data_IF_184861004603
#
_entry.id   IF_184861004603
#
_cell.length_a   1.000
_cell.length_b   1.000
_cell.length_c   1.000
_cell.angle_alpha   90.00
_cell.angle_beta   90.00
_cell.angle_gamma   90.00
#
_symmetry.space_group_name_H-M   'P 1'
#
loop_
_entity.id
_entity.type
_entity.pdbx_description
1 polymer ?
#
# COMPACT_ATOMS: atom_id res chain seq x y z
N UNK A 1 2.70 15.04 -10.42
CA UNK A 1 2.15 14.18 -11.41
C UNK A 1 2.04 12.93 -10.76
N UNK A 2 0.43 12.55 -11.63
CA UNK A 2 -0.39 11.15 -10.52
C UNK A 2 -0.35 10.40 -11.68
N UNK A 3 -0.08 10.61 -13.40
CA UNK A 3 0.43 10.04 -14.33
C UNK A 3 1.56 10.09 -14.85
N UNK A 4 1.94 8.34 -15.52
CA UNK A 4 3.26 8.19 -15.71
C UNK A 4 3.75 9.57 -17.24
N UNK A 5 4.94 9.73 -17.66
CA UNK A 5 5.62 10.77 -18.48
C UNK A 5 6.64 11.59 -18.34
N UNK A 6 6.54 12.38 -18.89
CA UNK A 6 8.04 12.98 -19.02
C UNK A 6 7.69 14.58 -18.22
N UNK A 7 8.89 15.07 -17.60
CA UNK A 7 9.24 15.86 -16.69
C UNK A 7 9.75 17.04 -17.41
N UNK A 8 9.37 18.23 -17.74
CA UNK A 8 10.20 18.94 -18.38
C UNK A 8 10.03 20.51 -17.66
N UNK A 9 11.58 20.67 -17.06
CA UNK A 9 11.42 21.68 -16.11
C UNK A 9 10.81 23.46 -16.95
N UNK A 10 10.56 24.08 -16.32
CA UNK A 10 10.73 25.41 -16.76
C UNK A 10 11.65 25.99 -17.13
N UNK A 11 12.05 26.47 -17.97
CA UNK A 11 13.03 27.12 -18.52
C UNK A 11 13.89 28.53 -17.94
N UNK A 12 13.12 28.92 -16.64
CA UNK A 12 13.78 29.90 -15.72
C UNK A 12 14.24 29.54 -14.44
N UNK A 13 13.52 27.99 -14.21
CA UNK A 13 14.28 27.46 -13.16
C UNK A 13 15.43 27.11 -13.19
N UNK A 14 16.02 27.16 -12.19
CA UNK A 14 17.44 26.71 -11.92
C UNK A 14 17.79 25.73 -11.06
N UNK A 15 16.88 25.53 -10.03
CA UNK A 15 16.75 24.44 -8.81
C UNK A 15 15.46 23.70 -9.08
N UNK A 16 15.19 22.20 -8.95
CA UNK A 16 14.52 21.64 -8.37
C UNK A 16 14.40 20.64 -7.05
N UNK A 17 13.31 20.58 -6.21
CA UNK A 17 13.02 19.47 -5.21
C UNK A 17 11.99 18.74 -5.88
N UNK A 18 12.28 17.62 -5.60
CA UNK A 18 11.79 16.49 -6.40
C UNK A 18 11.26 15.87 -5.15
N UNK A 19 10.21 15.31 -4.85
CA UNK A 19 9.18 13.93 -3.86
C UNK A 19 8.70 12.99 -4.85
N UNK A 20 8.94 11.70 -4.51
CA UNK A 20 8.57 10.52 -5.14
C UNK A 20 8.16 9.41 -3.91
N UNK A 21 6.56 9.37 -4.33
CA UNK A 21 6.17 8.06 -3.24
C UNK A 21 5.97 6.89 -4.53
N UNK A 22 6.28 6.08 -3.80
CA UNK A 22 6.01 4.73 -4.47
C UNK A 22 4.19 4.32 -4.24
N UNK A 23 3.62 3.42 -4.90
CA UNK A 23 1.63 2.92 -4.89
C UNK A 23 2.06 2.22 -3.18
N UNK A 24 0.74 1.98 -3.32
CA UNK A 24 0.47 1.32 -1.70
C UNK A 24 0.30 -0.18 -2.41
N UNK A 25 0.47 -1.14 -1.76
CA UNK A 25 -0.23 -2.53 -2.23
C UNK A 25 -1.93 -2.78 -1.95
N UNK A 26 -2.19 -3.54 -2.69
CA UNK A 26 -4.21 -3.78 -1.96
C UNK A 26 -3.38 -4.75 -0.56
N UNK A 27 -4.95 -4.76 0.13
CA UNK A 27 -5.75 -5.86 1.57
C UNK A 27 -5.90 -7.29 0.46
N UNK A 28 -5.38 -8.01 1.73
CA UNK A 28 -5.85 -9.19 1.05
C UNK A 28 -6.85 -9.83 1.86
N UNK A 29 -7.43 -10.63 0.31
CA UNK A 29 -9.16 -11.25 0.91
C UNK A 29 -9.17 -12.70 0.81
N UNK A 30 -9.33 -13.01 2.23
CA UNK A 30 -9.87 -14.41 2.15
C UNK A 30 -11.16 -14.60 1.31
N UNK A 31 -10.53 -16.26 0.29
CA UNK A 31 -11.46 -16.87 -0.23
C UNK A 31 -12.82 -17.59 0.73
N UNK A 32 -14.06 -17.73 -0.40
CA UNK A 32 -15.23 -18.25 0.61
C UNK A 32 -14.89 -19.07 1.41
N UNK A 33 -15.34 -19.02 2.72
CA UNK A 33 -15.35 -20.21 3.87
C UNK A 33 -17.10 -21.03 3.43
N UNK A 34 -16.56 -22.39 4.11
CA UNK A 34 -18.04 -23.02 5.21
C UNK A 34 -18.10 -22.38 6.47
N UNK A 35 -18.86 -22.34 6.58
CA UNK A 35 -19.79 -21.32 8.02
C UNK A 35 -19.56 -22.49 8.91
N UNK A 36 -19.47 -23.66 8.90
CA UNK A 36 -19.56 -24.70 9.72
C UNK A 36 -18.09 -25.60 9.91
N UNK A 37 -16.97 -24.96 9.37
CA UNK A 37 -15.76 -25.74 8.82
C UNK A 37 -14.66 -24.78 9.71
N UNK A 38 -14.47 -23.37 9.14
CA UNK A 38 -13.18 -22.28 8.83
C UNK A 38 -13.48 -20.78 8.98
N UNK A 39 -12.44 -20.30 9.28
CA UNK A 39 -12.79 -18.66 9.37
C UNK A 39 -11.81 -18.51 8.59
N UNK A 40 -11.34 -17.15 8.28
CA UNK A 40 -10.80 -16.37 7.64
C UNK A 40 -10.20 -15.30 7.81
N UNK A 41 -9.13 -14.31 7.55
CA UNK A 41 -9.01 -12.99 7.22
C UNK A 41 -7.65 -12.80 6.52
N UNK A 42 -7.61 -11.74 6.28
CA UNK A 42 -6.61 -10.93 5.38
C UNK A 42 -6.11 -9.74 5.99
N UNK A 43 -4.24 -9.74 5.95
CA UNK A 43 -3.56 -8.71 6.51
C UNK A 43 -3.97 -7.48 5.42
N UNK A 44 -3.74 -6.29 6.08
CA UNK A 44 -3.81 -5.47 4.84
C UNK A 44 -2.33 -4.71 3.78
N UNK A 45 -2.58 -4.36 2.96
CA UNK A 45 -1.17 -3.83 1.99
C UNK A 45 -0.36 -3.07 2.95
N UNK A 46 1.00 -2.87 2.67
CA UNK A 46 2.01 -1.88 3.06
C UNK A 46 1.61 -0.62 2.11
N UNK A 47 2.04 0.68 2.64
CA UNK A 47 2.63 1.74 2.23
C UNK A 47 3.47 1.67 1.46
N UNK A 48 3.39 2.74 0.34
CA UNK A 48 4.49 2.53 -0.66
C UNK A 48 5.95 3.52 -0.08
N UNK A 49 7.31 3.27 -0.57
CA UNK A 49 8.16 4.13 -0.19
C UNK A 49 8.14 5.53 -0.39
N UNK A 50 9.35 6.25 0.02
CA UNK A 50 9.91 7.60 -0.11
C UNK A 50 10.96 8.09 -0.41
N UNK A 51 11.13 8.95 -1.46
CA UNK A 51 12.63 9.55 -1.63
C UNK A 51 11.91 10.98 -2.24
N UNK A 52 13.28 11.68 -1.52
CA UNK A 52 13.03 13.54 -1.90
C UNK A 52 14.52 13.85 -2.26
N UNK A 53 14.79 14.74 -3.67
CA UNK A 53 16.54 15.45 -3.73
C UNK A 53 15.79 16.41 -4.18
N UNK A 54 17.25 17.18 -4.38
CA UNK A 54 17.60 17.98 -5.37
C UNK A 54 17.98 18.12 -6.56
N UNK A 55 17.74 18.57 -7.96
CA UNK A 55 18.62 18.77 -8.93
C UNK A 55 18.72 20.10 -9.25
N UNK A 56 20.27 20.47 -9.63
CA UNK A 56 20.58 21.75 -9.96
C UNK A 56 20.41 21.90 -11.66
N UNK A 57 19.51 22.72 -12.40
CA UNK A 57 19.59 22.14 -13.54
C UNK A 57 20.57 23.15 -14.20
N UNK A 58 21.18 24.16 -13.52
CA UNK A 58 22.56 24.80 -14.23
C UNK A 58 23.30 23.28 -14.68
N UNK A 59 24.02 22.87 -13.65
CA UNK A 59 24.31 21.70 -13.96
C UNK A 59 24.15 20.30 -14.91
N UNK A 60 23.01 19.85 -14.25
CA UNK A 60 22.14 18.62 -15.05
C UNK A 60 22.08 19.08 -16.18
N UNK A 61 21.44 20.13 -17.00
CA UNK A 61 21.16 20.72 -17.93
C UNK A 61 19.92 19.60 -18.76
N UNK A 62 18.62 19.04 -17.89
CA UNK A 62 17.39 18.07 -17.78
C UNK A 62 17.08 19.39 -18.93
N UNK A 63 16.51 18.76 -20.00
CA UNK A 63 15.28 18.95 -20.94
C UNK A 63 14.23 18.31 -20.60
N UNK A 64 14.27 16.80 -20.44
CA UNK A 64 13.31 16.10 -20.68
C UNK A 64 14.01 14.83 -20.04
N UNK A 65 13.11 14.55 -19.03
CA UNK A 65 13.19 13.11 -18.11
C UNK A 65 11.74 12.80 -18.00
N UNK A 66 11.88 11.23 -18.59
CA UNK A 66 10.62 10.25 -18.52
C UNK A 66 10.31 9.74 -16.40
N UNK A 67 9.16 10.01 -16.19
CA UNK A 67 8.65 10.05 -14.61
C UNK A 67 7.54 8.51 -15.26
N UNK A 68 8.02 7.28 -14.74
CA UNK A 68 7.14 6.71 -14.71
C UNK A 68 6.16 6.57 -13.14
N UNK A 69 4.82 6.57 -12.93
CA UNK A 69 4.25 6.70 -11.78
C UNK A 69 3.61 4.94 -11.88
N UNK A 70 3.92 4.77 -10.31
CA UNK A 70 3.34 3.03 -9.52
C UNK A 70 1.70 3.18 -9.83
N UNK A 71 1.67 1.74 -9.99
CA UNK A 71 0.03 2.19 -9.71
C UNK A 71 -0.29 1.35 -8.99
N UNK A 72 -1.56 1.82 -8.13
CA UNK A 72 -1.82 1.03 -6.81
C UNK A 72 -2.19 -0.18 -6.95
N UNK A 73 -1.45 -1.50 -6.06
CA UNK A 73 -2.82 -2.99 -6.24
C UNK A 73 -3.71 -2.78 -5.85
N UNK A 74 -4.41 -3.02 -7.15
CA UNK A 74 -6.18 -3.45 -7.84
C UNK A 74 -6.81 -4.15 -6.54
N UNK A 75 -8.30 -3.98 -5.93
CA UNK A 75 -8.78 -4.63 -4.94
C UNK A 75 -8.90 -6.49 -5.67
N UNK A 76 -8.54 -7.03 -4.68
CA UNK A 76 -8.88 -8.46 -4.72
C UNK A 76 -10.24 -9.27 -3.84
N UNK A 77 -10.78 -10.37 -4.46
CA UNK A 77 -11.36 -10.40 -4.19
C UNK A 77 -11.31 -12.41 -4.01
N UNK A 78 -11.09 -12.83 -2.89
CA UNK A 78 -10.79 -14.28 -2.43
C UNK A 78 -9.55 -14.88 -2.74
N UNK A 79 -8.64 -13.51 -2.71
CA UNK A 79 -7.14 -14.20 -2.94
C UNK A 79 -5.97 -13.09 -2.07
N UNK A 80 -5.09 -13.31 -2.25
CA UNK A 80 -3.83 -12.47 -2.04
C UNK A 80 -3.98 -11.15 -2.74
N UNK A 81 -4.08 -9.99 -2.12
CA UNK A 81 -3.55 -8.68 -2.56
C UNK A 81 -2.07 -8.52 -3.55
N UNK A 82 -2.53 -7.31 -4.62
CA UNK A 82 -1.85 -6.70 -5.11
C UNK A 82 -0.22 -6.12 -4.92
N UNK A 83 1.07 -6.43 -5.19
CA UNK A 83 1.66 -5.56 -5.13
C UNK A 83 1.89 -4.23 -5.29
N UNK A 84 2.38 -3.04 -4.73
CA UNK A 84 2.29 -1.52 -5.20
C UNK A 84 3.15 -1.30 -6.21
N UNK A 85 2.95 -0.68 -7.45
CA UNK A 85 4.20 -0.15 -8.35
C UNK A 85 5.40 0.73 -7.72
N UNK A 86 6.04 0.77 -8.31
CA UNK A 86 7.43 1.51 -8.33
C UNK A 86 7.03 3.01 -9.43
N UNK A 87 7.34 4.19 -8.27
CA UNK A 87 7.34 5.27 -8.59
C UNK A 87 9.11 5.63 -9.65
N UNK A 88 8.97 5.86 -10.53
CA UNK A 88 10.58 6.25 -10.99
C UNK A 88 10.93 7.63 -11.52
N UNK A 89 11.82 8.73 -11.29
CA UNK A 89 12.42 9.63 -12.32
C UNK A 89 14.12 8.93 -12.95
N UNK A 90 13.13 8.81 -14.17
CA UNK A 90 14.54 7.96 -14.76
C UNK A 90 14.68 7.08 -14.43
N UNK A 91 15.85 6.67 -14.77
CA UNK A 91 16.11 5.02 -14.49
C UNK A 91 16.86 4.84 -12.94
N UNK A 92 17.39 5.95 -11.79
CA UNK A 92 18.01 5.28 -11.01
C UNK A 92 17.42 5.67 -9.82
N UNK A 93 16.66 6.57 -9.58
CA UNK A 93 15.87 7.11 -8.42
C UNK A 93 14.87 6.56 -8.49
N UNK A 94 14.11 6.19 -7.63
CA UNK A 94 12.43 5.44 -7.57
C UNK A 94 12.17 4.95 -5.89
N UNK A 95 10.69 4.86 -5.92
CA UNK A 95 10.26 4.67 -4.70
C UNK A 95 9.17 3.44 -5.34
N UNK A 96 10.01 2.28 -4.28
CA UNK A 96 9.17 0.81 -4.88
C UNK A 96 7.43 1.28 -4.25
N UNK A 97 6.64 0.21 -4.49
CA UNK A 97 5.48 -0.09 -3.81
C UNK A 97 5.33 -0.67 -2.81
N UNK A 98 4.83 -1.13 -1.54
CA UNK A 98 4.58 -1.50 -0.60
C UNK A 98 3.62 -3.24 -1.66
N UNK A 99 3.81 -4.50 -0.68
CA UNK A 99 3.31 -5.32 -0.51
C UNK A 99 2.29 -5.91 0.11
N UNK A 100 1.69 -6.93 -0.62
CA UNK A 100 0.24 -7.72 0.53
C UNK A 100 0.55 -8.27 1.41
N UNK A 101 -0.32 -7.97 2.30
CA UNK A 101 -0.32 -8.88 3.97
C UNK A 101 -0.75 -10.11 3.29
N UNK A 102 -0.69 -11.46 4.26
CA UNK A 102 -1.25 -12.24 3.87
C UNK A 102 -2.53 -13.05 3.97
N UNK A 103 -2.90 -14.19 4.04
CA UNK A 103 -4.41 -14.53 4.15
C UNK A 103 -4.21 -15.79 4.88
N UNK A 104 -4.73 -16.19 5.94
CA UNK A 104 -4.86 -17.01 7.13
C UNK A 104 -6.51 -17.61 7.12
N UNK A 105 -6.47 -18.93 7.42
CA UNK A 105 -7.62 -19.51 7.42
C UNK A 105 -7.78 -20.97 9.16
N UNK A 106 -8.87 -20.17 9.58
CA UNK A 106 -8.69 -21.59 11.26
C UNK A 106 -9.98 -22.20 11.30
N UNK A 107 -9.72 -23.43 12.06
CA UNK A 107 -10.89 -24.30 11.85
C UNK A 107 -11.31 -23.57 12.87
N UNK A 108 -12.81 -23.74 13.23
CA UNK A 108 -13.56 -23.49 14.53
C UNK A 108 -13.37 -24.10 15.75
N UNK A 109 -13.49 -25.36 15.43
CA UNK A 109 -13.18 -26.27 16.35
C UNK A 109 -11.81 -25.64 17.32
N UNK A 110 -10.69 -25.10 16.69
CA UNK A 110 -9.83 -24.40 16.81
C UNK A 110 -9.73 -23.50 18.13
N UNK A 111 -10.49 -22.76 18.25
CA UNK A 111 -11.02 -21.50 19.24
C UNK A 111 -11.32 -22.25 20.10
N UNK A 112 -10.35 -22.27 21.06
CA UNK A 112 -10.46 -23.12 22.58
C UNK A 112 -9.67 -21.98 23.68
N UNK A 113 -10.10 -22.31 24.97
CA UNK A 113 -9.65 -21.50 25.71
C UNK A 113 -8.23 -21.55 26.28
N UNK A 114 -7.35 -22.12 24.95
CA UNK A 114 -6.12 -22.43 25.51
C UNK A 114 -5.35 -21.44 24.33
N UNK A 115 -6.09 -21.46 23.17
CA UNK A 115 -5.48 -20.72 21.81
C UNK A 115 -6.52 -19.58 21.41
N UNK A 116 -6.39 -18.58 21.84
CA UNK A 116 -8.27 -17.43 21.69
C UNK A 116 -7.88 -16.54 20.18
N UNK A 117 -6.63 -16.80 19.88
CA UNK A 117 -6.37 -15.76 18.49
C UNK A 117 -5.23 -16.20 17.51
N UNK A 118 -5.61 -15.70 16.22
CA UNK A 118 -4.11 -15.77 15.23
C UNK A 118 -4.35 -14.40 15.00
N UNK A 119 -3.18 -13.84 14.39
CA UNK A 119 -2.95 -12.46 13.99
C UNK A 119 -2.41 -12.75 12.26
N UNK A 120 -2.93 -12.11 11.29
CA UNK A 120 -2.60 -12.42 9.75
C UNK A 120 -1.56 -11.45 9.56
N UNK A 121 -0.39 -11.93 8.88
CA UNK A 121 0.87 -11.12 8.48
C UNK A 121 0.15 -9.82 7.60
N UNK A 122 0.92 -8.74 7.92
CA UNK A 122 0.20 -7.41 7.18
C UNK A 122 1.59 -7.39 5.97
N UNK A 123 0.84 -6.51 4.98
CA UNK A 123 2.06 -6.48 4.41
C UNK A 123 3.35 -5.26 4.56
N UNK A 124 4.56 -5.57 3.84
CA UNK A 124 5.35 -5.21 4.03
C UNK A 124 5.95 -3.54 3.29
N UNK A 125 6.42 -2.44 4.03
CA UNK A 125 6.62 -1.25 3.60
C UNK A 125 7.13 -1.48 2.03
N UNK A 126 7.36 -0.23 1.38
CA UNK A 126 7.95 0.00 0.02
C UNK A 126 9.23 0.65 0.57
N UNK A 127 10.39 0.92 0.22
CA UNK A 127 11.49 1.54 -0.14
C UNK A 127 11.69 2.91 -0.71
N UNK A 128 12.40 3.63 -0.28
CA UNK A 128 12.60 4.65 -1.03
C UNK A 128 14.35 4.35 -1.40
N UNK A 129 14.85 5.01 -2.97
CA UNK A 129 16.09 4.71 -3.41
C UNK A 129 16.76 5.55 -4.23
N UNK A 130 18.13 6.50 -3.86
CA UNK A 130 18.18 6.92 -4.61
C UNK A 130 19.83 6.79 -5.05
N UNK A 131 20.27 6.02 -6.28
CA UNK A 131 21.70 5.80 -6.86
C UNK A 131 22.18 6.74 -7.92
N UNK A 132 21.27 7.80 -7.71
CA UNK A 132 21.80 8.95 -8.58
C UNK A 132 23.46 9.38 -8.17
N UNK A 133 24.58 9.43 -9.27
CA UNK A 133 25.87 9.93 -9.22
C UNK A 133 26.11 10.71 -9.94
N UNK A 134 25.53 11.32 -10.61
CA UNK A 134 25.69 12.43 -11.53
C UNK A 134 25.51 13.92 -10.75
N UNK A 135 26.56 14.86 -11.56
CA UNK A 135 26.75 16.02 -10.49
C UNK A 135 25.57 16.88 -10.86
N UNK A 136 25.29 17.59 -9.90
CA UNK A 136 23.62 18.22 -9.79
C UNK A 136 22.49 17.49 -8.88
N UNK A 137 22.92 16.04 -8.85
CA UNK A 137 21.65 15.40 -8.19
C UNK A 137 22.16 15.76 -6.48
N UNK A 138 20.88 15.50 -5.39
CA UNK A 138 21.40 15.51 -4.20
C UNK A 138 20.36 14.93 -3.38
N UNK A 139 20.59 14.20 -3.13
CA UNK A 139 19.68 13.36 -1.65
C UNK A 139 18.96 13.98 -0.38
N UNK A 140 17.78 14.46 -0.58
CA UNK A 140 17.41 15.25 0.77
C UNK A 140 16.72 14.38 1.47
N UNK A 141 16.02 13.57 1.48
CA UNK A 141 15.51 11.75 2.75
C UNK A 141 15.10 11.13 2.06
N UNK A 142 15.43 9.91 2.69
CA UNK A 142 14.17 8.80 2.11
C UNK A 142 13.97 8.04 2.90
N UNK A 143 12.84 7.58 3.55
CA UNK A 143 11.95 6.97 3.71
C UNK A 143 11.12 5.70 3.71
N UNK A 144 10.86 4.50 4.15
CA UNK A 144 10.21 3.47 3.96
C UNK A 144 8.57 3.95 4.16
N UNK A 145 7.94 3.79 3.20
CA UNK A 145 6.22 3.00 3.74
C UNK A 145 6.33 2.77 5.43
N UNK A 146 4.83 2.73 5.90
CA UNK A 146 4.49 1.91 6.60
C UNK A 146 3.71 0.24 6.52
N UNK A 147 3.81 -0.31 7.48
CA UNK A 147 3.13 -2.10 7.46
C UNK A 147 2.22 -1.57 7.13
N UNK A 148 1.14 -2.86 6.57
CA UNK A 148 -0.33 -2.66 6.86
C UNK A 148 -0.47 -3.25 8.11
N UNK A 149 -1.51 -2.75 8.67
CA UNK A 149 -2.17 -3.54 10.10
C UNK A 149 -2.23 -5.34 9.46
N UNK A 150 -2.17 -5.54 10.57
CA UNK A 150 -2.35 -7.30 11.04
C UNK A 150 -4.15 -7.49 11.18
N UNK A 151 -4.48 -8.43 10.37
CA UNK A 151 -5.65 -9.53 10.09
C UNK A 151 -6.00 -9.69 12.06
N UNK A 152 -7.13 -9.82 11.93
CA UNK A 152 -7.50 -10.51 13.63
C UNK A 152 -8.05 -11.79 13.42
N UNK A 153 -8.09 -12.95 13.73
CA UNK A 153 -8.93 -14.06 14.06
C UNK A 153 -9.14 -14.51 15.19
N UNK A 154 -10.08 -14.33 15.98
CA UNK A 154 -10.20 -14.76 17.54
C UNK A 154 -11.63 -14.66 17.91
N UNK A 155 -11.55 -15.79 19.35
CA UNK A 155 -12.87 -15.78 19.75
C UNK A 155 -13.50 -14.42 20.02
N UNK A 156 -13.31 -13.13 20.22
CA UNK A 156 -13.81 -12.01 20.51
C UNK A 156 -14.10 -11.33 19.13
N UNK A 157 -13.78 -11.58 17.65
CA UNK A 157 -14.56 -11.78 16.69
C UNK A 157 -13.27 -11.58 15.52
N UNK A 158 -13.33 -10.96 14.44
CA UNK A 158 -12.28 -10.78 13.13
C UNK A 158 -12.24 -9.78 12.53
N UNK A 159 -11.30 -9.02 12.13
CA UNK A 159 -10.77 -8.00 11.91
C UNK A 159 -10.39 -8.03 10.25
N UNK A 160 -9.92 -7.86 9.18
CA UNK A 160 -9.21 -7.31 8.19
C UNK A 160 -8.52 -6.32 8.24
N UNK A 161 -7.02 -6.72 7.96
CA UNK A 161 -5.49 -5.58 8.21
C UNK A 161 -6.17 -4.40 7.92
N UNK A 162 -5.50 -2.82 8.81
CA UNK A 162 -5.97 -1.85 8.11
C UNK A 162 -4.86 -1.90 6.61
N UNK A 163 -4.62 -0.63 5.77
CA UNK A 163 -3.90 0.01 5.29
C UNK A 163 -3.00 0.64 5.68
N UNK A 164 -1.20 0.60 5.31
CA UNK A 164 -0.27 1.40 5.49
C UNK A 164 -0.27 2.07 4.99
N UNK A 165 0.44 3.28 5.51
CA UNK A 165 0.67 5.19 5.32
C UNK A 165 2.09 4.94 4.29
N UNK A 166 1.86 5.90 3.53
CA UNK A 166 3.50 6.21 2.90
C UNK A 166 4.05 7.85 3.55
N UNK A 167 5.24 8.01 3.46
CA UNK A 167 5.42 9.79 3.77
C UNK A 167 4.53 10.52 3.73
N UNK A 168 3.74 10.75 2.28
CA UNK A 168 2.80 11.72 2.12
C UNK A 168 1.25 11.62 2.04
N UNK A 169 0.95 10.62 2.80
CA UNK A 169 -0.58 10.44 3.22
C UNK A 169 -0.71 10.43 4.37
N UNK A 170 -2.27 10.75 4.66
CA UNK A 170 -2.79 11.12 5.98
C UNK A 170 -2.36 9.79 6.82
N UNK A 171 -3.20 9.57 8.17
CA UNK A 171 -3.23 8.38 9.26
C UNK A 171 -4.52 8.18 8.64
N UNK A 172 -4.71 6.88 7.12
CA UNK A 172 -5.79 6.41 7.94
C UNK A 172 -5.49 4.94 7.78
N UNK A 173 -6.32 4.66 8.91
CA UNK A 173 -6.07 2.72 9.24
C UNK A 173 -7.23 2.12 9.53
N UNK A 174 -7.93 2.72 8.84
CA UNK A 174 -9.39 1.92 8.73
C UNK A 174 -9.45 0.51 8.16
N UNK A 175 -9.34 -0.44 9.89
CA UNK A 175 -9.27 -2.04 9.39
C UNK A 175 -10.90 -2.03 8.36
N UNK A 176 -10.54 -2.89 7.41
CA UNK A 176 -11.14 -3.59 6.94
C UNK A 176 -11.86 -4.92 7.25
N UNK A 177 -13.32 -4.95 7.24
CA UNK A 177 -14.04 -6.03 7.49
C UNK A 177 -15.07 -6.90 7.07
N UNK A 178 -16.27 -7.35 7.23
CA UNK A 178 -16.92 -8.62 6.88
C UNK A 178 -17.56 -8.22 5.30
N UNK A 179 -17.71 -6.37 5.06
CA UNK A 179 -18.36 -6.31 3.84
C UNK A 179 -17.62 -5.90 2.79
N UNK A 180 -16.83 -5.23 3.45
CA UNK A 180 -15.22 -4.74 2.04
C UNK A 180 -14.05 -4.50 2.99
N UNK A 181 -13.08 -3.88 1.95
CA UNK A 181 -11.83 -3.37 2.49
C UNK A 181 -11.71 -1.78 2.17
N UNK A 182 -11.51 -0.54 2.97
CA UNK A 182 -11.20 0.68 2.81
C UNK A 182 -9.97 0.66 1.69
N UNK A 183 -10.60 1.41 1.09
CA UNK A 183 -9.20 2.12 -0.36
C UNK A 183 -7.99 2.96 0.57
N UNK A 184 -6.65 2.41 0.00
CA UNK A 184 -5.55 3.35 -0.09
C UNK A 184 -5.95 4.60 0.07
N UNK A 185 -6.80 4.81 -1.59
CA UNK A 185 -6.74 6.50 -2.16
C UNK A 185 -6.93 7.67 -1.25
N UNK A 186 -8.38 6.71 -0.51
CA UNK A 186 -8.93 8.37 0.80
C UNK A 186 -7.82 8.03 1.72
N UNK A 187 -6.32 7.88 2.00
CA UNK A 187 -5.72 8.22 2.95
C UNK A 187 -4.59 9.12 2.13
N UNK A 188 -4.53 9.14 0.92
CA UNK A 188 -3.57 9.89 0.16
C UNK A 188 -2.41 9.24 -1.03
N UNK A 189 -1.46 9.73 -1.28
CA UNK A 189 -0.46 8.95 -2.28
C UNK A 189 0.18 7.55 -1.84
N UNK A 190 0.45 6.49 -2.67
CA UNK A 190 0.95 5.50 -1.97
C UNK A 190 0.43 4.57 -0.72
N UNK A 191 -0.47 5.12 -0.17
CA UNK A 191 -1.25 4.39 1.24
C UNK A 191 -1.60 2.65 0.89
N UNK A 192 -1.55 2.25 1.49
CA UNK A 192 -2.32 0.42 1.10
C UNK A 192 -3.53 0.67 1.02
N UNK A 193 -4.68 -0.36 0.58
CA UNK A 193 -5.46 -1.00 0.98
C UNK A 193 -5.44 -2.03 2.38
N UNK A 194 -6.94 -2.34 2.70
CA UNK A 194 -7.29 -2.88 3.58
C UNK A 194 -7.58 -4.18 3.78
N UNK A 195 -7.50 -5.60 3.91
CA UNK A 195 -7.61 -6.78 4.07
C UNK A 195 -9.06 -7.27 4.53
N UNK A 196 -9.75 -8.20 3.74
CA UNK A 196 -10.78 -8.37 4.77
C UNK A 196 -11.19 -9.85 5.63
N UNK A 197 -12.25 -10.12 6.41
CA UNK A 197 -12.36 -10.94 6.48
C UNK A 197 -14.10 -11.69 6.72
N UNK A 198 -13.90 -13.23 6.77
CA UNK A 198 -15.30 -13.62 6.99
C UNK A 198 -16.13 -13.70 8.45
N UNK A 199 -16.74 -13.32 8.38
CA UNK A 199 -17.47 -13.07 9.69
C UNK A 199 -17.59 -14.52 10.29
N UNK A 200 -17.26 -15.04 11.91
CA UNK A 200 -17.67 -15.40 12.95
C UNK A 200 -18.25 -15.30 14.00
N UNK A 201 -19.37 -15.89 14.18
CA UNK A 201 -19.95 -15.19 15.77
C UNK A 201 -21.03 -14.28 15.21
N UNK A 202 -22.28 -14.61 14.14
CA UNK A 202 -23.53 -13.95 13.97
C UNK A 202 -24.30 -15.09 14.50
N UNK A 203 -25.34 -15.01 15.16
CA UNK A 203 -26.51 -16.58 15.65
C UNK A 203 -26.74 -16.62 14.60
N UNK A 204 -27.40 -15.98 13.43
CA UNK A 204 -27.68 -16.57 12.36
C UNK A 204 -26.75 -16.17 10.89
N UNK A 205 -25.85 -16.83 10.61
CA UNK A 205 -24.60 -16.50 9.28
C UNK A 205 -25.45 -17.04 8.45
N UNK A 206 -26.18 -15.84 7.74
CA UNK A 206 -26.39 -16.05 5.84
C UNK A 206 -25.20 -16.54 5.46
N UNK A 207 -25.45 -17.10 4.24
CA UNK A 207 -24.52 -17.68 3.14
C UNK A 207 -23.66 -16.81 2.71
N UNK A 208 -23.61 -15.69 2.32
CA UNK A 208 -23.48 -14.48 2.33
C UNK A 208 -21.96 -13.96 3.21
N UNK A 209 -22.48 -14.27 4.57
CA UNK A 209 -21.68 -13.80 5.50
C UNK A 209 -19.83 -14.45 5.33
N UNK A 210 -20.14 -15.74 4.62
CA UNK A 210 -18.79 -16.66 4.44
C UNK A 210 -18.20 -16.21 3.32
N UNK A 211 -19.07 -14.83 2.31
CA UNK A 211 -18.54 -15.15 0.62
C UNK A 211 -17.31 -14.24 1.27
N UNK A 212 -16.16 -14.47 -0.04
CA UNK A 212 -14.99 -13.65 -0.40
C UNK A 212 -15.65 -12.18 -0.78
N UNK A 213 -15.08 -11.40 -0.09
CA UNK A 213 -15.24 -9.61 -0.37
C UNK A 213 -14.16 -9.05 -0.52
N UNK A 214 -14.26 -7.95 -1.06
CA UNK A 214 -13.22 -7.05 -1.99
C UNK A 214 -12.21 -6.84 -1.39
N UNK A 215 -11.23 -6.67 -1.12
CA UNK A 215 -10.26 -5.99 -0.23
C UNK A 215 -10.37 -4.41 -0.69
N UNK A 216 -9.59 -3.72 -0.15
CA UNK A 216 -9.00 -1.96 -0.48
C UNK A 216 -7.85 -1.89 -1.25
N UNK A 217 -8.27 -1.40 -2.08
CA UNK A 217 -7.08 -0.87 -3.36
C UNK A 217 -6.47 0.00 -2.63
N UNK A 218 -5.15 -0.31 -3.17
CA UNK A 218 -3.72 0.41 -2.93
C UNK A 218 -4.04 2.22 -3.96
N UNK A 219 -3.54 2.71 -3.33
CA UNK A 219 -3.25 4.21 -3.89
C UNK A 219 -2.18 4.34 -4.87
N UNK A 220 -2.08 5.06 -6.11
CA UNK A 220 -1.06 5.38 -6.91
C UNK A 220 -0.06 5.93 -5.82
N UNK A 221 1.30 6.03 -6.61
CA UNK A 221 2.38 6.85 -6.28
C UNK A 221 2.06 8.07 -6.89
N UNK A 222 3.39 9.21 -6.77
CA UNK A 222 3.42 10.49 -6.90
C UNK A 222 4.49 11.02 -7.54
N UNK A 223 4.75 12.30 -7.95
CA UNK A 223 5.83 12.70 -8.07
C UNK A 223 5.32 13.99 -7.76
N UNK A 224 6.30 14.68 -7.35
CA UNK A 224 5.83 15.92 -7.28
C UNK A 224 6.75 17.32 -7.11
N UNK A 225 7.20 18.18 -7.91
CA UNK A 225 8.37 18.84 -8.57
C UNK A 225 8.02 20.37 -7.76
N UNK A 226 9.32 21.13 -7.04
CA UNK A 226 8.70 22.17 -6.27
C UNK A 226 10.31 22.78 -7.74
N UNK A 227 10.01 23.60 -8.47
CA UNK A 227 11.00 24.57 -9.20
C UNK A 227 11.31 26.25 -8.62
N UNK A 228 12.65 26.07 -8.58
CA UNK A 228 12.85 27.55 -7.95
C UNK A 228 13.96 28.27 -8.59
N UNK A 229 13.61 29.40 -8.83
CA UNK A 229 14.83 30.24 -9.92
C UNK A 229 15.93 30.83 -8.85
#
# INVERSE_FOLDING_TARGET
>A
MTTSGNYTPDPEAKKVRCQLVGAGASGSSPATTDASSYTAAGGGGGGGGFVEFEIDLIVTKITNLPVTIGLGGASVTGSVGIIGGTTWFGTKIYASGGSTGSISTRPQVNYTNAVNSLMVIPGVPGIGEFNETELGYKLLRKANGTYGGWGYLGTQGQLGGSGGASMLSGEVFAAGNRGFGNNGAGAGYGAGGSGTCNLYNDPYPEVLTYSAKPSGAGANGVAIFYEYS
#
